data_IF_749411115037
#
_entry.id   IF_749411115037
#
_cell.length_a   1.000
_cell.length_b   1.000
_cell.length_c   1.000
_cell.angle_alpha   90.00
_cell.angle_beta   90.00
_cell.angle_gamma   90.00
#
_symmetry.space_group_name_H-M   'P 1'
#
loop_
_entity.id
_entity.type
_entity.pdbx_description
1 polymer ?
#
# COMPACT_ATOMS: atom_id res chain seq x y z
N UNK A 1 -11.42 -29.27 31.83
CA UNK A 1 -12.64 -28.78 32.55
C UNK A 1 -12.99 -27.65 33.00
N UNK A 2 -11.67 -26.73 32.73
CA UNK A 2 -11.32 -24.93 33.41
C UNK A 2 -11.54 -24.27 32.90
N UNK A 3 -11.80 -24.00 31.26
CA UNK A 3 -12.06 -22.84 30.31
C UNK A 3 -13.28 -22.28 30.61
N UNK A 4 -14.16 -23.29 30.94
CA UNK A 4 -15.97 -23.35 31.29
C UNK A 4 -15.76 -21.99 32.56
N UNK A 5 -15.42 -22.14 33.64
CA UNK A 5 -15.45 -21.08 34.88
C UNK A 5 -14.43 -19.86 34.32
N UNK A 6 -14.03 -19.50 33.64
CA UNK A 6 -13.08 -18.63 33.12
C UNK A 6 -14.20 -17.49 32.29
N UNK A 7 -14.61 -18.20 31.34
CA UNK A 7 -15.56 -17.60 30.63
C UNK A 7 -16.79 -17.16 30.72
N UNK A 8 -17.26 -17.63 32.25
CA UNK A 8 -18.25 -17.35 33.32
C UNK A 8 -18.19 -16.14 34.14
N UNK A 9 -17.00 -16.01 34.55
CA UNK A 9 -16.36 -14.81 35.27
C UNK A 9 -16.59 -13.88 34.32
N UNK A 10 -16.80 -12.49 35.09
CA UNK A 10 -17.02 -11.40 34.76
C UNK A 10 -15.81 -10.46 33.79
N UNK A 11 -14.45 -10.97 34.92
CA UNK A 11 -13.08 -10.81 34.22
C UNK A 11 -12.90 -11.13 33.01
N UNK A 12 -13.25 -12.89 33.13
CA UNK A 12 -12.80 -13.69 31.90
C UNK A 12 -13.39 -13.03 30.49
N UNK A 13 -14.98 -12.62 31.04
CA UNK A 13 -15.71 -12.45 29.59
C UNK A 13 -15.05 -11.06 28.96
N UNK A 14 -14.82 -9.64 30.05
CA UNK A 14 -13.99 -8.87 29.26
C UNK A 14 -12.61 -8.91 28.86
N UNK A 15 -11.39 -9.60 29.44
CA UNK A 15 -10.68 -10.25 28.71
C UNK A 15 -10.85 -11.15 27.16
N UNK A 16 -12.30 -11.55 27.20
CA UNK A 16 -12.31 -12.35 26.05
C UNK A 16 -12.79 -11.47 24.82
N UNK A 17 -13.24 -10.30 25.38
CA UNK A 17 -14.53 -9.52 24.55
C UNK A 17 -12.79 -8.86 24.11
N UNK A 18 -11.80 -8.31 24.42
CA UNK A 18 -10.88 -7.62 24.18
C UNK A 18 -9.88 -8.33 23.26
N UNK A 19 -9.84 -10.18 23.63
CA UNK A 19 -9.00 -11.00 22.70
C UNK A 19 -9.72 -11.01 20.89
N UNK A 20 -10.82 -11.35 21.03
CA UNK A 20 -11.62 -11.58 20.37
C UNK A 20 -11.89 -9.98 19.34
N UNK A 21 -11.98 -9.37 19.54
CA UNK A 21 -11.74 -7.78 19.12
C UNK A 21 -10.29 -7.64 18.62
N UNK A 22 -9.22 -7.48 19.31
CA UNK A 22 -7.75 -7.80 18.59
C UNK A 22 -7.86 -8.73 17.65
N UNK A 23 -8.16 -9.96 17.77
CA UNK A 23 -8.09 -10.98 16.53
C UNK A 23 -9.06 -10.49 15.55
N UNK A 24 -10.05 -10.15 15.53
CA UNK A 24 -11.05 -9.66 14.39
C UNK A 24 -10.13 -8.60 13.37
N UNK A 25 -9.76 -7.32 14.37
CA UNK A 25 -9.04 -6.62 13.90
C UNK A 25 -7.40 -6.86 13.30
N UNK A 26 -7.30 -8.26 13.03
CA UNK A 26 -6.53 -8.73 12.66
C UNK A 26 -6.50 -9.42 11.60
N UNK A 27 -7.48 -9.88 11.09
CA UNK A 27 -8.11 -10.25 9.60
C UNK A 27 -8.51 -9.29 9.32
N UNK A 28 -9.04 -8.78 9.25
CA UNK A 28 -8.89 -6.72 8.67
C UNK A 28 -8.20 -6.09 8.10
N UNK A 29 -6.58 -6.20 8.89
CA UNK A 29 -5.47 -5.72 8.22
C UNK A 29 -5.24 -6.58 7.44
N UNK A 30 -5.68 -6.01 5.80
CA UNK A 30 -4.78 -5.78 4.83
C UNK A 30 -3.03 -6.24 4.84
N UNK A 31 -2.75 -7.28 4.52
CA UNK A 31 -1.64 -7.49 4.61
C UNK A 31 -0.96 -7.70 3.01
N UNK A 32 -0.63 -6.39 2.73
CA UNK A 32 -0.04 -5.62 2.15
C UNK A 32 1.14 -6.26 1.40
N UNK A 33 1.05 -7.41 0.58
CA UNK A 33 2.34 -8.51 0.69
C UNK A 33 2.69 -8.03 -0.58
N UNK A 34 3.94 -7.45 -0.65
CA UNK A 34 4.90 -7.40 -1.69
C UNK A 34 4.14 -6.11 -3.11
N UNK A 35 4.24 -6.64 -3.70
CA UNK A 35 4.00 -6.05 -5.66
C UNK A 35 2.45 -5.00 -5.10
N UNK A 36 1.51 -5.62 -4.52
CA UNK A 36 0.26 -5.43 -3.84
C UNK A 36 0.59 -3.89 -3.38
N UNK A 37 1.44 -3.40 -2.51
CA UNK A 37 1.46 -2.38 -1.76
C UNK A 37 2.26 -1.16 -1.96
N UNK A 38 2.69 -1.46 -3.36
CA UNK A 38 3.75 -0.10 -3.97
C UNK A 38 2.53 0.88 -4.55
N UNK A 39 2.58 2.05 -4.39
CA UNK A 39 1.93 2.63 -5.22
C UNK A 39 2.75 3.56 -5.96
N UNK A 40 2.62 3.48 -7.40
CA UNK A 40 3.42 3.96 -8.12
C UNK A 40 2.84 5.31 -8.60
N UNK A 41 3.33 6.51 -8.05
CA UNK A 41 3.13 7.45 -8.65
C UNK A 41 4.14 8.15 -9.26
N UNK A 42 3.23 9.00 -10.89
CA UNK A 42 4.12 9.74 -11.27
C UNK A 42 4.71 10.79 -11.05
N UNK A 43 6.03 11.24 -11.41
CA UNK A 43 6.50 12.48 -11.00
C UNK A 43 5.78 14.03 -11.17
N UNK A 44 5.70 15.26 -10.42
CA UNK A 44 5.37 16.23 -11.23
C UNK A 44 5.75 16.96 -12.37
N UNK A 45 5.07 17.35 -13.22
CA UNK A 45 5.34 17.48 -14.43
C UNK A 45 6.55 18.52 -14.90
N UNK A 46 6.28 19.53 -13.44
CA UNK A 46 7.47 20.82 -13.84
C UNK A 46 8.61 19.67 -13.33
N UNK A 47 9.20 19.06 -12.53
CA UNK A 47 9.80 18.03 -12.06
C UNK A 47 10.64 17.33 -13.27
N UNK A 48 10.19 17.82 -14.39
CA UNK A 48 10.63 16.84 -15.63
C UNK A 48 11.01 17.94 -16.60
N UNK A 49 10.37 18.44 -16.68
CA UNK A 49 10.11 19.91 -18.20
C UNK A 49 11.80 19.97 -17.82
N UNK A 50 12.52 20.99 -18.90
CA UNK A 50 13.64 21.73 -19.09
C UNK A 50 14.54 20.83 -18.07
N UNK A 51 14.67 19.73 -17.76
CA UNK A 51 15.63 18.96 -16.84
C UNK A 51 16.45 17.84 -18.18
N UNK A 52 17.64 17.51 -17.58
CA UNK A 52 19.22 17.17 -18.62
C UNK A 52 19.24 16.31 -17.40
N UNK A 53 18.85 14.76 -17.68
CA UNK A 53 19.11 13.55 -16.95
C UNK A 53 20.40 12.62 -17.27
N UNK A 54 21.64 12.89 -16.94
CA UNK A 54 22.68 12.03 -17.04
C UNK A 54 22.41 10.41 -16.41
N UNK A 55 22.63 9.45 -17.65
CA UNK A 55 22.03 8.02 -17.42
C UNK A 55 23.22 7.40 -18.17
N UNK A 56 23.94 6.71 -17.44
CA UNK A 56 25.25 5.29 -18.33
C UNK A 56 25.87 6.41 -19.16
N UNK A 57 26.50 7.86 -18.57
CA UNK A 57 27.36 8.52 -19.38
C UNK A 57 26.69 9.76 -20.35
N UNK A 58 25.43 9.26 -20.52
CA UNK A 58 24.93 9.80 -21.93
C UNK A 58 23.83 11.01 -20.87
N UNK A 59 23.33 12.14 -21.58
CA UNK A 59 22.74 13.04 -21.00
C UNK A 59 21.29 12.98 -21.69
N UNK A 60 20.46 13.14 -21.15
CA UNK A 60 18.86 12.74 -22.22
C UNK A 60 18.08 14.33 -21.48
N UNK A 61 17.02 14.55 -22.46
CA UNK A 61 16.33 15.40 -22.45
C UNK A 61 15.44 15.11 -22.77
N UNK A 62 13.93 15.01 -21.62
CA UNK A 62 12.96 14.74 -22.21
C UNK A 62 11.81 15.58 -22.67
N UNK A 63 11.24 15.33 -23.98
CA UNK A 63 10.21 15.98 -23.98
C UNK A 63 8.58 15.93 -24.18
N UNK A 64 7.92 16.42 -23.52
CA UNK A 64 6.20 15.68 -23.63
C UNK A 64 5.67 15.91 -24.72
N UNK A 65 4.99 14.47 -25.48
CA UNK A 65 4.25 14.26 -26.66
C UNK A 65 3.26 13.80 -25.81
N UNK A 66 1.93 14.42 -26.79
CA UNK A 66 0.52 13.61 -26.17
C UNK A 66 0.45 12.51 -26.95
N UNK A 67 0.65 10.92 -26.63
CA UNK A 67 0.30 10.41 -27.23
C UNK A 67 -1.04 9.46 -26.18
N UNK A 68 -2.27 8.59 -27.16
CA UNK A 68 -3.22 8.11 -26.58
C UNK A 68 -2.56 6.80 -25.57
N UNK A 69 -2.87 6.59 -24.71
CA UNK A 69 -2.81 5.58 -24.07
C UNK A 69 -2.63 4.41 -23.97
N UNK A 70 -1.38 4.20 -23.65
CA UNK A 70 -1.73 2.06 -24.52
C UNK A 70 -2.40 1.65 -23.58
N UNK A 71 -2.91 0.00 -23.83
CA UNK A 71 -3.86 -0.37 -22.87
C UNK A 71 -3.23 -1.19 -22.39
N UNK A 72 -1.75 -1.96 -22.90
CA UNK A 72 -0.81 -3.02 -22.40
C UNK A 72 0.16 -2.47 -21.75
N UNK A 73 -0.07 -1.13 -21.42
CA UNK A 73 1.09 -0.52 -19.70
C UNK A 73 0.26 0.10 -19.19
N UNK A 74 0.68 -0.01 -17.43
CA UNK A 74 0.34 -0.14 -16.66
C UNK A 74 -0.02 1.53 -15.94
N UNK A 75 -0.86 2.57 -16.47
CA UNK A 75 -1.29 3.60 -16.51
C UNK A 75 -1.05 4.47 -14.48
N UNK A 76 0.07 4.83 -14.21
CA UNK A 76 0.11 5.64 -12.89
C UNK A 76 -0.60 7.45 -12.95
N UNK A 77 -1.11 6.98 -11.79
CA UNK A 77 -1.81 8.53 -11.09
C UNK A 77 -0.13 9.47 -11.12
N UNK A 78 -1.17 11.17 -11.37
CA UNK A 78 0.15 11.86 -10.66
C UNK A 78 -0.12 12.35 -9.63
#
# INVERSE_FOLDING_TARGET
MHLYKFVKSNTGKYMMSIILGIGLASVFRSVCKGKNCVIYKAPPLEEVDDKIYKFDGKCYKFERVSKKCNQNKKIVEF
#
